data_IF_467839233259
#
_entry.id   IF_467839233259
#
_cell.length_a   1.000
_cell.length_b   1.000
_cell.length_c   1.000
_cell.angle_alpha   90.00
_cell.angle_beta   90.00
_cell.angle_gamma   90.00
#
_symmetry.space_group_name_H-M   'P 1'
#
loop_
_entity.id
_entity.type
_entity.pdbx_description
1 polymer ?
#
# COMPACT_ATOMS: atom_id res chain seq x y z
N UNK A 1 5.31 21.04 -25.13
CA UNK A 1 4.92 19.87 -23.95
C UNK A 1 6.39 20.13 -23.45
N UNK A 2 5.83 20.86 -21.53
CA UNK A 2 7.11 20.93 -20.61
C UNK A 2 7.16 20.04 -20.14
N UNK A 3 8.67 19.48 -20.09
CA UNK A 3 8.76 18.75 -19.44
C UNK A 3 8.82 17.82 -18.04
N UNK A 4 8.26 18.90 -17.34
CA UNK A 4 7.87 18.94 -16.08
C UNK A 4 7.02 18.52 -15.86
N UNK A 5 5.64 18.54 -16.63
CA UNK A 5 4.23 18.35 -16.90
C UNK A 5 4.07 17.04 -17.22
N UNK A 6 5.17 16.56 -18.25
CA UNK A 6 5.12 15.17 -18.48
C UNK A 6 5.52 14.02 -17.10
N UNK A 7 6.50 14.72 -16.57
CA UNK A 7 7.11 13.90 -15.65
C UNK A 7 5.87 13.57 -14.37
N UNK A 8 5.62 15.19 -13.59
CA UNK A 8 4.33 15.17 -12.97
C UNK A 8 3.34 14.08 -13.20
N UNK A 9 2.52 13.88 -14.37
CA UNK A 9 1.40 13.67 -15.16
C UNK A 9 1.90 11.53 -14.96
N UNK A 10 3.16 11.29 -15.25
CA UNK A 10 3.16 9.78 -15.33
C UNK A 10 2.90 9.71 -13.97
N UNK A 11 3.84 10.49 -13.37
CA UNK A 11 3.93 9.94 -11.69
C UNK A 11 2.86 9.82 -10.97
N UNK A 12 1.45 10.31 -11.44
CA UNK A 12 0.62 10.33 -10.51
C UNK A 12 -0.02 9.58 -11.01
N UNK A 13 -0.24 9.51 -12.30
CA UNK A 13 -0.65 8.05 -13.52
C UNK A 13 -0.12 6.92 -12.19
N UNK A 14 1.05 6.78 -12.57
CA UNK A 14 1.72 5.22 -11.62
C UNK A 14 1.29 5.22 -10.24
N UNK A 15 1.58 6.11 -9.43
CA UNK A 15 1.16 6.17 -7.82
C UNK A 15 0.01 5.89 -7.54
N UNK A 16 -1.03 6.87 -8.54
CA UNK A 16 -2.25 6.19 -7.52
C UNK A 16 -3.14 4.97 -7.44
N UNK A 17 -2.96 4.41 -8.45
CA UNK A 17 -3.82 3.07 -9.22
C UNK A 17 -2.74 1.95 -8.85
N UNK A 18 -1.57 1.66 -8.88
CA UNK A 18 -0.63 0.26 -8.69
C UNK A 18 -0.46 0.37 -7.37
N UNK A 19 0.00 1.22 -6.41
CA UNK A 19 0.15 1.46 -5.01
C UNK A 19 -1.58 0.81 -4.08
N UNK A 20 -2.84 0.87 -4.90
CA UNK A 20 -3.50 0.38 -4.13
C UNK A 20 -3.87 -0.96 -4.30
N UNK A 21 -3.75 -1.02 -6.07
CA UNK A 21 -4.13 -2.87 -6.26
C UNK A 21 -3.36 -3.59 -5.64
N UNK A 22 -2.03 -3.22 -5.84
CA UNK A 22 -0.61 -4.41 -4.71
C UNK A 22 -1.08 -4.09 -3.29
N UNK A 23 -1.99 -3.07 -2.91
CA UNK A 23 -2.36 -3.22 -1.59
C UNK A 23 -3.67 -4.30 -1.58
N UNK A 24 -4.29 -4.30 -2.49
CA UNK A 24 -5.64 -5.01 -2.46
C UNK A 24 -5.10 -6.25 -2.88
N UNK A 25 -4.44 -6.34 -3.71
CA UNK A 25 -4.04 -8.14 -4.23
C UNK A 25 -3.17 -8.73 -2.44
N UNK A 26 -2.80 -8.20 -2.05
CA UNK A 26 -2.21 -8.93 -0.09
C UNK A 26 -3.54 -8.77 0.60
N UNK A 27 -4.46 -8.14 0.80
CA UNK A 27 -5.02 -7.58 1.38
C UNK A 27 -5.76 -8.66 2.39
N UNK A 28 -6.09 -10.18 1.87
CA UNK A 28 -6.35 -11.11 3.02
C UNK A 28 -5.21 -11.59 3.51
N UNK A 29 -4.00 -11.65 3.06
CA UNK A 29 -2.85 -12.04 3.56
C UNK A 29 -2.47 -10.52 4.74
N UNK A 30 -2.30 -10.14 4.91
CA UNK A 30 -2.02 -8.31 5.28
C UNK A 30 -3.10 -8.92 6.65
N UNK A 31 -4.54 -8.56 6.25
CA UNK A 31 -5.44 -9.31 7.16
C UNK A 31 -4.99 -9.82 8.64
N UNK A 32 -4.86 -11.66 7.60
CA UNK A 32 -4.46 -12.36 8.47
C UNK A 32 -3.01 -12.75 9.55
N UNK A 33 -2.38 -11.80 8.88
CA UNK A 33 -0.71 -11.50 9.63
C UNK A 33 -1.28 -10.52 10.73
N UNK A 34 -2.02 -9.64 10.47
CA UNK A 34 -2.37 -8.78 11.80
C UNK A 34 -2.90 -9.70 13.09
N UNK A 35 -4.14 -10.39 12.56
CA UNK A 35 -4.66 -11.38 13.14
C UNK A 35 -3.95 -12.19 13.84
N UNK A 36 -2.99 -12.65 13.06
CA UNK A 36 -1.68 -12.95 14.30
C UNK A 36 -0.86 -12.30 14.76
N UNK A 37 -1.20 -11.17 15.03
CA UNK A 37 -0.17 -10.55 16.15
C UNK A 37 0.89 -10.04 16.08
N UNK A 38 1.34 -10.22 14.03
CA UNK A 38 2.53 -9.46 13.73
C UNK A 38 2.24 -7.55 13.60
N UNK A 39 3.51 -7.13 13.43
CA UNK A 39 3.20 -5.76 13.16
C UNK A 39 3.16 -5.56 11.78
N UNK A 40 2.68 -4.04 11.82
CA UNK A 40 2.45 -3.78 10.53
C UNK A 40 3.60 -3.35 9.64
N UNK A 41 5.01 -2.98 10.29
CA UNK A 41 5.72 -2.49 9.54
C UNK A 41 6.61 -3.49 9.22
N UNK A 42 6.71 -5.22 9.64
CA UNK A 42 7.27 -6.49 9.57
C UNK A 42 6.47 -6.91 8.19
N UNK A 43 5.54 -6.66 7.80
CA UNK A 43 4.41 -7.08 7.23
C UNK A 43 4.75 -5.96 5.54
N UNK A 44 5.03 -5.03 5.76
CA UNK A 44 5.07 -3.39 5.17
C UNK A 44 6.39 -3.97 4.64
N UNK A 45 7.57 -4.44 5.25
CA UNK A 45 8.99 -4.48 4.93
C UNK A 45 9.21 -5.83 3.88
N UNK A 46 8.71 -6.95 4.32
CA UNK A 46 8.25 -7.89 4.13
C UNK A 46 8.43 -8.12 2.35
N UNK A 47 6.77 -7.50 2.08
CA UNK A 47 6.39 -7.22 0.85
C UNK A 47 7.19 -6.08 -0.23
N UNK A 48 7.72 -4.84 0.56
CA UNK A 48 8.26 -3.95 -0.16
C UNK A 48 9.67 -4.46 -0.66
N UNK A 49 10.46 -5.47 0.63
CA UNK A 49 12.03 -6.03 -0.17
C UNK A 49 11.32 -7.00 -1.13
N UNK A 50 10.13 -7.35 -1.82
CA UNK A 50 9.76 -8.40 -2.91
C UNK A 50 9.36 -7.54 -4.07
N UNK A 51 9.29 -6.06 -3.41
CA UNK A 51 9.26 -5.50 -4.57
C UNK A 51 7.24 -5.73 -4.83
N UNK A 52 6.49 -6.27 -3.76
CA UNK A 52 5.42 -6.73 -4.26
C UNK A 52 4.26 -5.21 -3.64
N UNK A 53 5.06 -4.22 -2.64
CA UNK A 53 4.46 -3.61 -2.12
C UNK A 53 5.02 -2.24 -2.56
N UNK A 54 4.79 -1.63 -3.59
CA UNK A 54 5.72 -0.38 -3.91
C UNK A 54 5.41 1.03 -3.59
N UNK A 55 4.63 0.96 -2.60
CA UNK A 55 4.47 2.23 -1.40
C UNK A 55 4.99 1.99 -0.30
N UNK A 56 5.25 3.31 -0.15
CA UNK A 56 5.93 4.24 1.44
C UNK A 56 4.71 3.41 2.62
N UNK A 57 5.37 3.23 3.78
CA UNK A 57 5.18 2.65 5.20
C UNK A 57 4.01 3.53 5.45
N UNK A 58 4.61 4.68 5.30
CA UNK A 58 2.92 5.49 5.73
C UNK A 58 1.87 5.41 5.17
N UNK A 59 1.68 4.99 3.76
CA UNK A 59 0.57 4.97 2.69
C UNK A 59 -0.06 3.61 3.07
N UNK A 60 0.79 2.97 3.34
CA UNK A 60 0.41 1.27 3.84
C UNK A 60 -0.45 1.25 5.21
N UNK A 61 0.12 2.19 5.75
CA UNK A 61 -1.19 2.05 7.29
C UNK A 61 -1.88 2.63 6.96
N UNK A 62 -2.19 4.04 6.51
CA UNK A 62 -3.69 4.45 5.78
C UNK A 62 -4.47 3.56 5.32
N UNK A 63 -3.98 2.51 4.09
CA UNK A 63 -4.78 1.77 3.72
C UNK A 63 -5.30 0.56 4.55
N UNK A 64 -4.23 0.15 5.72
CA UNK A 64 -4.84 -1.09 6.71
C UNK A 64 -6.23 -0.12 7.15
N UNK A 65 -5.32 0.90 7.89
CA UNK A 65 -6.95 1.77 8.09
C UNK A 65 -8.09 1.65 7.92
N UNK A 66 -8.08 2.26 6.70
CA UNK A 66 -9.43 2.46 5.38
C UNK A 66 -9.91 1.31 4.51
N UNK A 67 -9.34 0.33 5.02
CA UNK A 67 -9.33 -1.13 4.29
C UNK A 67 -9.35 -2.32 4.49
N UNK A 68 -9.23 -2.64 5.92
CA UNK A 68 -8.87 -3.37 7.11
C UNK A 68 -9.84 -2.62 8.37
N UNK A 69 -9.61 -1.75 8.37
CA UNK A 69 -9.51 -1.16 10.10
C UNK A 69 -11.23 -0.57 9.44
N UNK A 70 -12.05 -1.21 9.36
CA UNK A 70 -13.34 -0.68 9.83
C UNK A 70 -14.46 -1.90 9.92
N UNK A 71 -14.13 -2.22 11.58
CA UNK A 71 -15.42 -3.07 12.24
C UNK A 71 -15.26 -2.37 13.65
N UNK A 72 -16.34 -1.25 13.30
CA UNK A 72 -16.56 -0.45 14.71
C UNK A 72 -16.92 1.14 14.62
N UNK A 73 -17.90 2.03 15.11
CA UNK A 73 -18.45 1.38 15.78
C UNK A 73 -19.70 0.32 15.99
#
# INVERSE_FOLDING_TARGET
MDLIEGLKKRREEKSKTHGRYAFLKYKEEIKEALDNGYNAIDIWEHLHKKGEMPIKYNQFTVYIRKLIGSSGP
#
